data_IF_323190071930
#
_entry.id   IF_323190071930
#
_cell.length_a   1.000
_cell.length_b   1.000
_cell.length_c   1.000
_cell.angle_alpha   90.00
_cell.angle_beta   90.00
_cell.angle_gamma   90.00
#
_symmetry.space_group_name_H-M   'P 1'
#
loop_
_entity.id
_entity.type
_entity.pdbx_description
1 polymer ?
#
# COMPACT_ATOMS: atom_id res chain seq x y z
N UNK A 1 29.99 0.01 -1.76
CA UNK A 1 28.70 -0.22 -2.89
C UNK A 1 28.74 -1.69 -2.78
N UNK A 2 27.26 -1.71 -2.08
CA UNK A 2 26.53 -3.22 -1.91
C UNK A 2 26.09 -3.88 -2.89
N UNK A 3 26.61 -5.62 -3.22
CA UNK A 3 25.63 -6.30 -4.28
C UNK A 3 24.64 -7.11 -3.27
N UNK A 4 23.38 -7.13 -3.86
CA UNK A 4 22.20 -7.48 -3.25
C UNK A 4 21.97 -8.76 -4.66
N UNK A 5 22.07 -10.03 -4.23
CA UNK A 5 21.50 -11.17 -4.94
C UNK A 5 20.42 -11.93 -4.19
N UNK A 6 19.31 -11.91 -4.70
CA UNK A 6 18.13 -13.04 -4.23
C UNK A 6 17.50 -14.44 -5.40
N UNK A 7 17.08 -15.35 -4.86
CA UNK A 7 16.00 -16.17 -5.68
C UNK A 7 15.00 -16.55 -5.31
N UNK A 8 13.95 -16.37 -6.21
CA UNK A 8 12.23 -16.32 -5.66
C UNK A 8 12.27 -18.33 -5.54
N UNK A 9 11.99 -18.91 -4.32
CA UNK A 9 10.80 -20.24 -4.17
C UNK A 9 10.18 -19.86 -4.55
N UNK A 10 9.23 -21.06 -5.19
CA UNK A 10 7.90 -21.04 -5.37
C UNK A 10 7.84 -22.34 -3.81
N UNK A 11 6.48 -21.73 -3.25
CA UNK A 11 6.36 -22.81 -2.21
C UNK A 11 5.51 -24.28 -2.82
N UNK A 12 5.76 -25.21 -2.01
CA UNK A 12 5.13 -26.88 -2.96
C UNK A 12 3.65 -26.71 -2.61
N UNK A 13 2.55 -26.78 -3.35
CA UNK A 13 1.60 -26.66 -2.91
C UNK A 13 0.80 -28.16 -4.10
N UNK A 14 0.31 -29.16 -3.37
CA UNK A 14 0.20 -30.02 -4.20
C UNK A 14 -1.47 -29.38 -5.34
N UNK A 15 -1.25 -29.52 -6.21
CA UNK A 15 -2.35 -29.43 -7.12
C UNK A 15 -3.33 -30.19 -7.14
N UNK A 16 -4.90 -30.30 -6.77
CA UNK A 16 -5.86 -30.82 -7.34
C UNK A 16 -6.41 -29.78 -8.15
N UNK A 17 -6.67 -29.83 -9.22
CA UNK A 17 -7.86 -29.51 -10.22
C UNK A 17 -9.15 -30.08 -9.86
N UNK A 18 -10.24 -28.85 -9.47
CA UNK A 18 -11.48 -29.24 -9.71
C UNK A 18 -11.88 -27.64 -9.64
N UNK A 19 -12.77 -26.91 -11.18
CA UNK A 19 -14.14 -25.97 -10.81
C UNK A 19 -13.78 -24.76 -10.25
N UNK A 20 -13.12 -23.90 -11.60
CA UNK A 20 -13.82 -22.58 -11.70
C UNK A 20 -14.52 -22.14 -9.83
N UNK A 21 -13.32 -21.19 -9.11
CA UNK A 21 -13.32 -20.14 -8.47
C UNK A 21 -12.02 -19.27 -8.49
N UNK A 22 -11.96 -18.37 -8.94
CA UNK A 22 -9.87 -18.12 -8.68
C UNK A 22 -9.99 -17.80 -6.71
N UNK A 23 -9.57 -18.55 -7.09
CA UNK A 23 -8.45 -19.45 -5.67
C UNK A 23 -7.30 -17.86 -5.28
N UNK A 24 -8.10 -17.10 -4.14
CA UNK A 24 -6.94 -16.81 -3.26
C UNK A 24 -5.09 -17.51 -3.37
N UNK A 25 -4.44 -16.98 -4.01
CA UNK A 25 -2.89 -17.62 -4.30
C UNK A 25 -2.62 -17.32 -2.47
N UNK A 26 -2.43 -17.99 -1.78
CA UNK A 26 -1.69 -17.96 -0.22
C UNK A 26 -0.68 -17.70 -0.35
N UNK A 27 -0.30 -16.46 -1.08
CA UNK A 27 1.48 -15.95 -0.91
C UNK A 27 2.29 -15.50 -0.22
N UNK A 28 2.53 -16.25 1.03
CA UNK A 28 3.70 -15.35 2.01
C UNK A 28 4.88 -15.34 0.75
N UNK A 29 5.22 -13.74 1.14
CA UNK A 29 6.43 -13.94 0.20
C UNK A 29 7.78 -13.76 1.31
N UNK A 30 8.08 -15.05 1.59
CA UNK A 30 9.57 -15.08 1.70
C UNK A 30 10.60 -15.06 0.99
N UNK A 31 11.86 -14.42 1.30
CA UNK A 31 12.87 -14.51 0.49
C UNK A 31 14.06 -15.49 1.26
N UNK A 32 15.02 -15.79 0.59
CA UNK A 32 16.23 -17.03 0.72
C UNK A 32 17.45 -15.88 -0.31
N UNK A 33 18.20 -15.32 0.51
CA UNK A 33 19.58 -14.75 0.25
C UNK A 33 20.34 -14.08 1.03
N UNK A 34 21.45 -13.36 1.02
CA UNK A 34 22.40 -12.37 1.71
C UNK A 34 22.26 -11.25 0.98
N UNK A 35 22.38 -10.09 1.84
CA UNK A 35 23.45 -8.85 1.91
C UNK A 35 24.58 -8.73 2.45
N UNK A 36 25.27 -8.11 1.75
CA UNK A 36 26.96 -7.70 2.30
C UNK A 36 26.60 -6.20 2.42
N UNK A 37 26.95 -5.56 3.86
CA UNK A 37 26.94 -4.26 4.33
C UNK A 37 28.46 -4.29 5.54
N UNK A 38 28.74 -2.81 5.05
CA UNK A 38 30.02 -2.91 6.09
C UNK A 38 30.83 -4.09 6.16
N UNK A 39 31.46 -4.86 5.06
CA UNK A 39 32.20 -5.96 5.07
C UNK A 39 31.60 -7.13 5.66
N UNK A 40 30.60 -7.05 6.41
CA UNK A 40 29.68 -7.88 6.85
C UNK A 40 29.06 -8.56 5.92
N UNK A 41 28.68 -9.86 6.19
CA UNK A 41 27.37 -10.85 5.39
C UNK A 41 26.35 -11.02 6.08
N UNK A 42 25.23 -10.91 5.49
CA UNK A 42 24.10 -10.86 6.69
C UNK A 42 22.72 -11.65 5.84
N UNK A 43 22.92 -13.23 6.23
CA UNK A 43 22.33 -14.54 5.07
C UNK A 43 20.54 -14.31 6.08
N UNK A 44 19.73 -14.66 5.46
CA UNK A 44 18.41 -14.80 5.46
C UNK A 44 17.48 -15.84 4.91
N UNK A 45 16.95 -16.86 5.25
CA UNK A 45 15.92 -17.68 5.36
C UNK A 45 14.63 -17.68 5.63
N UNK A 46 13.65 -17.87 4.97
CA UNK A 46 11.83 -17.46 5.48
C UNK A 46 12.04 -16.29 5.56
N UNK A 47 12.51 -15.06 5.13
CA UNK A 47 12.41 -13.80 5.76
C UNK A 47 11.38 -13.02 4.99
N UNK A 48 10.06 -12.53 6.18
CA UNK A 48 9.02 -12.04 5.65
C UNK A 48 9.58 -10.78 4.08
N UNK A 49 9.03 -10.63 3.50
CA UNK A 49 9.56 -9.65 2.73
C UNK A 49 8.05 -8.65 1.90
N UNK A 50 8.44 -7.27 1.63
CA UNK A 50 7.50 -6.62 1.07
C UNK A 50 8.21 -6.50 -0.36
N UNK A 51 7.37 -5.85 -1.07
CA UNK A 51 8.04 -5.42 -2.98
C UNK A 51 6.90 -4.85 -3.53
N UNK A 52 7.16 -3.68 -3.49
CA UNK A 52 6.26 -2.66 -4.42
C UNK A 52 7.20 -2.54 -5.87
N UNK A 53 5.95 -1.92 -6.86
CA UNK A 53 6.26 -1.32 -8.07
C UNK A 53 5.47 -0.18 -8.34
N UNK A 54 6.47 0.71 -8.69
CA UNK A 54 6.11 2.13 -8.96
C UNK A 54 5.95 2.22 -10.69
N UNK A 55 5.02 2.76 -11.72
CA UNK A 55 4.92 2.91 -12.67
C UNK A 55 4.37 4.20 -12.73
N UNK A 56 4.97 4.73 -14.61
CA UNK A 56 3.88 6.00 -14.48
C UNK A 56 5.36 7.30 -14.65
N UNK A 57 4.03 8.64 -15.11
CA UNK A 57 5.12 9.57 -15.71
C UNK A 57 5.81 10.36 -14.10
N UNK A 58 4.72 10.17 -12.75
CA UNK A 58 5.43 10.45 -12.05
C UNK A 58 4.80 10.32 -10.51
N UNK A 59 5.16 10.54 -9.54
CA UNK A 59 4.52 10.34 -8.03
C UNK A 59 3.27 10.99 -8.23
N UNK A 60 2.19 11.11 -7.18
CA UNK A 60 1.24 11.99 -7.24
C UNK A 60 2.15 13.10 -6.62
N UNK A 61 0.92 14.01 -6.81
CA UNK A 61 1.34 15.72 -6.41
C UNK A 61 1.46 15.81 -4.90
N UNK A 62 1.00 14.75 -4.09
CA UNK A 62 1.22 14.93 -2.39
C UNK A 62 0.52 13.41 -2.36
N UNK A 63 1.37 12.64 -1.20
CA UNK A 63 1.35 11.33 -0.95
C UNK A 63 1.90 11.05 0.39
N UNK A 64 1.93 9.68 0.68
CA UNK A 64 1.97 9.19 2.31
C UNK A 64 1.55 8.02 1.92
N UNK A 65 2.38 7.41 2.86
CA UNK A 65 2.60 5.82 2.92
C UNK A 65 3.31 5.27 4.01
N UNK A 66 2.83 4.07 4.38
CA UNK A 66 2.67 3.44 5.72
C UNK A 66 2.97 1.82 5.55
N UNK A 67 4.16 1.16 5.78
CA UNK A 67 3.86 -0.71 5.32
C UNK A 67 4.94 -1.23 7.02
N UNK A 68 4.47 -2.49 6.90
CA UNK A 68 5.05 -2.76 8.10
C UNK A 68 4.69 -4.63 8.22
N UNK A 69 5.09 -5.26 8.12
CA UNK A 69 5.33 -6.54 8.79
C UNK A 69 5.86 -6.97 9.63
N UNK A 70 6.39 -6.44 10.97
CA UNK A 70 7.02 -6.65 12.05
C UNK A 70 6.25 -6.12 13.07
N UNK A 71 5.26 -7.42 13.39
CA UNK A 71 4.42 -6.89 14.62
C UNK A 71 4.66 -7.08 15.89
N UNK A 72 4.23 -7.08 17.08
CA UNK A 72 3.88 -7.91 18.40
C UNK A 72 2.69 -7.17 18.90
N UNK A 73 2.26 -8.64 19.89
CA UNK A 73 0.61 -8.95 20.30
C UNK A 73 -0.13 -9.16 18.78
N UNK A 74 0.41 -9.55 17.74
CA UNK A 74 -0.12 -11.05 17.43
C UNK A 74 0.04 -12.07 17.08
N UNK A 75 -1.33 -13.14 17.04
CA UNK A 75 -0.77 -14.31 17.56
C UNK A 75 -0.29 -15.11 15.92
N UNK A 76 -0.16 -14.11 15.07
CA UNK A 76 0.44 -14.74 13.40
C UNK A 76 1.06 -13.51 12.90
N UNK A 77 1.51 -14.06 11.64
CA UNK A 77 1.88 -13.34 10.78
C UNK A 77 1.19 -12.17 10.31
N UNK A 78 1.59 -10.79 9.98
CA UNK A 78 0.72 -9.45 9.56
C UNK A 78 1.34 -8.87 8.89
N UNK A 79 0.38 -8.58 8.05
CA UNK A 79 1.53 -7.78 6.94
C UNK A 79 0.30 -6.73 6.34
N UNK A 80 0.78 -5.37 6.64
CA UNK A 80 0.59 -4.30 6.35
C UNK A 80 0.77 -3.19 5.27
N UNK A 81 -0.16 -3.05 4.26
CA UNK A 81 0.04 -1.88 3.66
C UNK A 81 -1.18 -0.52 3.52
N UNK A 82 -0.46 1.00 3.83
CA UNK A 82 -1.68 1.56 3.66
C UNK A 82 -0.82 2.69 2.75
N UNK A 83 -1.67 3.34 1.70
CA UNK A 83 -0.76 4.12 0.90
C UNK A 83 -2.03 5.67 0.49
N UNK A 84 -1.70 6.58 0.07
CA UNK A 84 -3.23 7.39 -0.19
C UNK A 84 -2.18 8.86 -1.12
N UNK A 85 -2.88 9.10 -2.24
CA UNK A 85 -2.26 10.29 -2.86
C UNK A 85 -3.54 11.21 -3.68
N UNK A 86 -3.08 12.49 -3.77
CA UNK A 86 -3.41 13.10 -4.48
C UNK A 86 -3.23 13.11 -6.36
N UNK A 87 -3.64 12.15 -7.31
CA UNK A 87 -3.56 11.38 -8.16
C UNK A 87 -3.86 12.29 -9.29
N UNK A 88 -3.22 12.57 -10.45
CA UNK A 88 -3.77 12.87 -11.45
C UNK A 88 -4.64 12.14 -12.17
N UNK A 89 -5.73 12.40 -12.74
CA UNK A 89 -6.37 11.42 -13.43
C UNK A 89 -6.32 12.11 -15.02
N UNK A 90 -5.92 11.04 -16.06
CA UNK A 90 -6.35 10.75 -17.29
C UNK A 90 -6.98 11.29 -18.11
N UNK A 91 -7.00 12.71 -19.02
CA UNK A 91 -7.95 13.63 -19.74
C UNK A 91 -7.15 14.90 -20.15
N UNK A 92 -7.88 15.62 -20.85
CA UNK A 92 -7.65 17.08 -21.00
C UNK A 92 -7.83 18.01 -20.42
N UNK A 93 -8.12 17.96 -19.57
CA UNK A 93 -8.70 18.88 -18.11
C UNK A 93 -7.60 18.62 -16.93
N UNK A 94 -6.98 19.64 -15.85
CA UNK A 94 -6.39 19.55 -14.76
C UNK A 94 -7.08 18.73 -13.74
N UNK A 95 -7.80 17.93 -13.48
CA UNK A 95 -8.21 16.75 -12.65
C UNK A 95 -7.20 16.29 -11.93
N UNK A 96 -7.52 16.32 -10.45
CA UNK A 96 -7.39 15.47 -9.64
C UNK A 96 -8.03 14.86 -8.57
N UNK A 97 -8.11 13.63 -7.74
CA UNK A 97 -8.54 12.77 -6.69
C UNK A 97 -7.94 12.35 -5.98
N UNK A 98 -8.36 12.17 -4.44
CA UNK A 98 -7.67 11.63 -3.58
C UNK A 98 -8.06 10.12 -3.23
N UNK A 99 -7.19 9.67 -3.76
CA UNK A 99 -7.37 8.07 -3.74
C UNK A 99 -6.45 7.33 -2.46
N UNK A 100 -6.78 6.16 -2.14
CA UNK A 100 -6.36 5.80 -1.29
C UNK A 100 -6.36 4.06 -0.73
N UNK A 101 -5.68 3.31 0.10
CA UNK A 101 -5.88 2.05 -0.01
C UNK A 101 -5.41 1.76 1.14
N UNK A 102 -6.05 0.75 2.06
CA UNK A 102 -5.21 0.18 2.88
C UNK A 102 -5.62 -1.54 2.98
N UNK A 103 -4.57 -2.29 2.91
CA UNK A 103 -4.18 -3.62 3.11
C UNK A 103 -3.78 -4.81 4.26
N UNK A 104 -4.49 -5.78 5.26
CA UNK A 104 -4.02 -5.84 6.06
C UNK A 104 -4.05 -7.54 5.62
N UNK A 105 -2.90 -8.82 5.78
CA UNK A 105 -2.95 -9.91 5.88
C UNK A 105 -2.62 -9.97 7.62
N UNK A 106 -4.11 -10.99 7.45
CA UNK A 106 -3.24 -11.77 8.68
C UNK A 106 -4.50 -12.83 8.87
N UNK A 107 -4.47 -13.56 9.93
CA UNK A 107 -4.93 -15.45 10.09
C UNK A 107 -5.48 -15.79 8.35
N UNK A 108 -4.66 -15.64 7.46
CA UNK A 108 -5.08 -16.54 6.28
C UNK A 108 -5.85 -15.70 5.28
N UNK A 109 -6.57 -14.54 6.18
CA UNK A 109 -7.56 -13.31 5.22
C UNK A 109 -6.94 -11.99 4.74
N UNK A 110 -7.19 -11.17 3.32
CA UNK A 110 -6.84 -10.33 3.51
C UNK A 110 -8.05 -9.62 3.96
N UNK A 111 -7.74 -8.19 4.20
CA UNK A 111 -8.55 -7.46 4.63
C UNK A 111 -8.20 -5.77 3.80
N UNK A 112 -9.23 -5.64 3.14
CA UNK A 112 -9.00 -4.85 1.94
C UNK A 112 -10.17 -3.41 2.15
N UNK A 113 -9.22 -2.68 1.95
CA UNK A 113 -10.26 -0.77 2.11
C UNK A 113 -9.62 -0.03 0.70
N UNK A 114 -10.53 -0.04 -0.11
CA UNK A 114 -10.14 0.57 -1.75
C UNK A 114 -11.76 1.30 -1.69
N UNK A 115 -11.25 2.02 -2.93
CA UNK A 115 -12.51 3.29 -3.11
C UNK A 115 -13.73 2.43 -3.75
N UNK A 116 -13.94 1.10 -4.14
CA UNK A 116 -14.61 0.57 -4.77
C UNK A 116 -15.31 -0.61 -3.95
N UNK A 117 -14.91 -0.85 -2.31
CA UNK A 117 -15.50 -1.75 -0.99
C UNK A 117 -15.65 -0.89 -0.32
N UNK A 118 -14.99 0.15 -0.13
CA UNK A 118 -15.18 1.04 1.02
C UNK A 118 -14.48 2.09 1.18
N UNK A 119 -14.37 2.73 2.63
CA UNK A 119 -13.58 4.53 2.29
C UNK A 119 -12.36 4.37 3.23
N UNK A 120 -11.63 5.18 3.40
CA UNK A 120 -10.52 5.71 3.48
C UNK A 120 -10.31 6.72 3.81
N UNK A 121 -10.06 7.09 5.42
CA UNK A 121 -9.66 8.22 5.65
C UNK A 121 -8.11 8.69 6.43
N UNK A 122 -8.29 10.02 6.03
CA UNK A 122 -6.45 10.40 6.50
C UNK A 122 -6.41 11.94 7.46
N UNK A 123 -5.75 11.84 8.14
CA UNK A 123 -4.76 13.00 9.11
C UNK A 123 -3.21 12.81 8.95
N UNK A 124 -2.71 13.18 8.12
CA UNK A 124 -1.51 13.18 8.11
C UNK A 124 -0.56 14.83 7.98
N UNK A 125 0.16 14.77 9.66
CA UNK A 125 1.26 15.71 9.84
C UNK A 125 2.35 15.89 8.51
N UNK A 126 2.64 17.29 8.29
CA UNK A 126 3.51 17.34 7.34
C UNK A 126 4.97 16.30 8.18
N UNK A 127 5.07 16.10 9.04
CA UNK A 127 5.62 14.96 9.58
C UNK A 127 5.63 14.41 10.62
N UNK A 128 5.95 12.86 11.16
CA UNK A 128 5.70 12.50 12.58
C UNK A 128 4.39 12.04 13.03
N UNK A 129 3.55 12.24 12.35
CA UNK A 129 2.00 11.73 12.70
C UNK A 129 1.41 11.16 11.33
N UNK A 130 0.98 9.89 10.99
CA UNK A 130 -0.17 9.64 10.19
C UNK A 130 -1.28 8.90 10.97
N UNK A 131 -2.35 9.34 10.84
CA UNK A 131 -3.71 8.34 11.19
C UNK A 131 -4.09 8.25 10.27
N UNK A 132 -4.82 6.94 9.94
CA UNK A 132 -5.85 6.73 8.54
C UNK A 132 -6.65 5.44 9.65
N UNK A 133 -7.96 5.86 8.92
CA UNK A 133 -9.10 4.88 9.82
C UNK A 133 -9.81 4.46 7.78
N UNK A 134 -10.37 3.36 8.13
CA UNK A 134 -11.14 2.78 6.56
C UNK A 134 -11.93 1.58 6.72
N UNK A 135 -13.29 1.61 6.33
CA UNK A 135 -13.89 0.62 6.46
C UNK A 135 -14.38 0.23 5.54
N UNK A 136 -15.10 -1.21 5.45
CA UNK A 136 -15.96 -1.74 4.30
C UNK A 136 -17.25 -2.14 5.08
N UNK A 137 -17.86 -2.96 4.05
CA UNK A 137 -18.99 -3.38 4.60
C UNK A 137 -18.95 -4.65 5.71
N UNK A 138 -18.16 -4.86 6.56
CA UNK A 138 -17.69 -6.00 7.06
C UNK A 138 -16.42 -5.83 8.37
N UNK A 139 -15.23 -4.89 7.71
CA UNK A 139 -14.48 -4.59 8.94
C UNK A 139 -14.45 -3.01 8.83
N UNK A 140 -13.63 -2.39 9.88
CA UNK A 140 -13.53 -1.33 10.33
C UNK A 140 -11.37 -1.25 10.44
N UNK A 141 -11.03 -0.59 10.35
CA UNK A 141 -9.39 -0.52 10.61
C UNK A 141 -9.02 1.17 10.80
N UNK A 142 -8.23 0.69 11.87
CA UNK A 142 -7.22 2.10 12.64
C UNK A 142 -5.56 2.10 12.50
N UNK A 143 -4.95 2.69 11.87
CA UNK A 143 -3.95 2.98 12.33
C UNK A 143 -3.35 4.25 12.49
N UNK A 144 -2.09 4.37 13.87
CA UNK A 144 -1.77 5.45 13.98
C UNK A 144 -0.22 5.17 14.18
N UNK A 145 0.64 5.91 12.90
CA UNK A 145 2.01 5.40 13.01
C UNK A 145 2.66 7.20 13.48
N UNK A 146 3.54 6.90 14.61
CA UNK A 146 4.37 7.99 15.06
C UNK A 146 5.84 8.27 15.01
N UNK A 147 6.52 9.04 14.27
CA UNK A 147 7.91 9.36 14.32
C UNK A 147 8.51 10.48 14.95
N UNK A 148 9.70 10.12 16.11
CA UNK A 148 10.50 11.76 16.37
C UNK A 148 11.78 11.59 15.66
N UNK A 149 11.95 10.63 14.95
CA UNK A 149 13.41 10.98 14.34
C UNK A 149 13.19 11.81 12.88
N UNK A 150 14.02 12.71 12.13
CA UNK A 150 13.82 13.84 10.69
C UNK A 150 13.12 13.40 10.05
N UNK A 151 13.75 12.15 9.83
CA UNK A 151 13.37 11.06 8.47
C UNK A 151 14.26 11.36 7.56
N UNK A 152 14.65 10.17 6.32
CA UNK A 152 15.56 10.36 5.52
C UNK A 152 15.17 11.07 3.74
N UNK A 153 15.33 12.00 3.63
CA UNK A 153 15.07 12.70 2.44
C UNK A 153 16.08 12.13 1.13
N UNK A 154 15.11 11.46 0.06
CA UNK A 154 14.74 10.90 -0.89
C UNK A 154 14.66 11.60 -2.90
N UNK A 155 15.19 10.90 -3.45
CA UNK A 155 14.71 11.61 -4.29
C UNK A 155 13.67 11.26 -5.08
N UNK A 156 12.41 11.62 -5.69
CA UNK A 156 11.05 10.62 -6.28
C UNK A 156 10.70 11.63 -7.63
N UNK A 157 10.50 10.56 -8.77
CA UNK A 157 9.81 11.05 -9.97
C UNK A 157 9.18 11.73 -9.58
N UNK A 158 9.04 13.50 -10.68
CA UNK A 158 7.98 14.71 -10.32
C UNK A 158 7.18 14.62 -11.64
N UNK A 159 5.98 15.06 -11.84
CA UNK A 159 5.56 15.69 -13.12
C UNK A 159 6.46 16.45 -13.60
N UNK A 160 6.68 17.55 -12.38
CA UNK A 160 7.34 19.08 -12.97
C UNK A 160 8.77 18.96 -12.93
N UNK A 161 9.41 18.41 -12.20
CA UNK A 161 10.74 18.58 -12.47
C UNK A 161 11.64 17.36 -12.13
N UNK A 162 10.99 15.88 -12.50
CA UNK A 162 11.71 14.59 -12.96
C UNK A 162 11.98 14.01 -11.73
N UNK A 163 13.43 13.70 -11.26
CA UNK A 163 13.89 13.03 -10.02
C UNK A 163 14.39 13.88 -9.26
N UNK A 164 13.58 14.30 -8.09
CA UNK A 164 13.76 15.44 -7.35
C UNK A 164 13.84 15.24 -5.80
N UNK A 165 14.34 15.62 -4.82
CA UNK A 165 14.23 15.81 -3.31
C UNK A 165 12.92 15.89 -3.33
N UNK A 166 11.93 15.15 -3.48
CA UNK A 166 10.27 15.30 -3.12
C UNK A 166 10.13 14.07 -2.18
N UNK A 167 10.50 13.19 -1.44
CA UNK A 167 10.21 12.49 -0.82
C UNK A 167 11.19 12.41 0.84
N UNK A 168 10.59 12.01 2.02
CA UNK A 168 10.83 11.86 3.29
C UNK A 168 10.59 10.40 3.81
N UNK A 169 11.09 9.44 4.32
CA UNK A 169 10.89 8.58 4.84
C UNK A 169 11.75 7.55 5.86
N UNK A 170 11.24 6.97 6.55
CA UNK A 170 11.76 5.78 8.08
C UNK A 170 11.66 4.75 7.80
N UNK A 171 11.87 3.84 8.45
CA UNK A 171 11.84 2.67 8.94
C UNK A 171 11.62 2.45 10.16
N UNK A 172 11.69 3.34 11.30
CA UNK A 172 11.27 3.23 12.70
C UNK A 172 10.49 3.81 13.40
N UNK A 173 9.49 4.04 12.53
CA UNK A 173 7.79 4.56 12.64
C UNK A 173 7.42 3.45 14.05
N UNK A 174 7.02 3.84 15.35
CA UNK A 174 5.46 3.57 15.99
C UNK A 174 4.45 3.38 15.60
N UNK A 175 4.35 2.02 15.58
CA UNK A 175 2.42 1.80 14.86
C UNK A 175 1.29 1.35 15.71
N UNK A 176 0.75 1.69 15.63
CA UNK A 176 -0.55 1.04 16.28
C UNK A 176 -1.39 0.42 15.13
N UNK A 177 -1.73 -0.87 14.93
CA UNK A 177 -2.89 -1.31 14.08
C UNK A 177 -4.14 -2.14 14.85
N UNK A 178 -5.48 -1.54 14.36
CA UNK A 178 -6.17 -2.00 15.15
C UNK A 178 -7.44 -2.58 14.28
N UNK A 179 -7.82 -3.65 13.78
CA UNK A 179 -8.91 -4.19 13.30
C UNK A 179 -9.95 -4.46 13.71
N UNK A 180 -11.24 -4.77 13.58
CA UNK A 180 -12.47 -5.13 13.80
C UNK A 180 -13.41 -5.66 12.97
N UNK A 181 -14.26 -6.60 13.05
CA UNK A 181 -15.55 -6.27 12.71
C UNK A 181 -16.44 -5.60 12.41
N UNK A 182 -17.12 -5.45 11.54
CA UNK A 182 -18.50 -4.10 11.51
C UNK A 182 -19.45 -5.03 11.80
N UNK A 183 -20.47 -3.77 13.17
CA UNK A 183 -21.60 -4.70 13.14
C UNK A 183 -22.76 -4.64 12.33
N UNK A 184 -24.23 -5.17 11.89
CA UNK A 184 -25.16 -5.00 11.63
C UNK A 184 -25.59 -3.21 11.24
N UNK A 185 -25.05 -2.56 12.38
CA UNK A 185 -25.44 -1.47 12.75
C UNK A 185 -24.30 -0.16 12.76
N UNK A 186 -23.25 -0.53 11.47
CA UNK A 186 -22.38 -0.10 11.68
C UNK A 186 -21.07 0.43 12.24
N UNK A 187 -21.04 -0.10 13.56
CA UNK A 187 -20.34 -0.15 14.47
C UNK A 187 -18.95 -0.80 14.52
N UNK A 188 -18.19 -0.53 15.60
CA UNK A 188 -16.83 -1.40 15.77
C UNK A 188 -17.89 -2.67 16.99
N UNK A 189 -17.59 -3.34 16.10
CA UNK A 189 -17.80 -5.11 16.89
C UNK A 189 -16.81 -5.99 17.18
N UNK A 190 -16.47 -7.17 17.06
CA UNK A 190 -15.68 -7.84 17.67
C UNK A 190 -13.97 -7.34 17.21
N UNK A 191 -13.76 -7.22 18.05
CA UNK A 191 -12.04 -6.71 17.71
C UNK A 191 -11.26 -8.24 16.68
N UNK A 192 -10.16 -8.40 15.70
CA UNK A 192 -9.91 -9.41 14.79
C UNK A 192 -9.08 -8.97 15.27
N UNK A 193 -7.65 -8.18 15.52
CA UNK A 193 -6.86 -7.83 15.57
C UNK A 193 -6.21 -6.59 16.21
N UNK A 194 -5.55 -6.55 16.94
CA UNK A 194 -4.61 -5.70 17.89
C UNK A 194 -3.06 -5.83 17.81
N UNK A 195 -2.32 -4.99 17.03
CA UNK A 195 -0.62 -4.89 17.07
C UNK A 195 -0.08 -3.71 17.26
N UNK A 196 0.71 -3.69 17.58
CA UNK A 196 2.02 -2.98 17.46
C UNK A 196 3.45 -3.19 16.71
N UNK A 197 3.87 -2.35 16.09
CA UNK A 197 5.13 -2.04 16.06
C UNK A 197 6.18 -0.99 16.00
N UNK A 198 7.28 -0.95 16.06
CA UNK A 198 8.33 0.19 16.44
C UNK A 198 9.57 0.20 15.16
N UNK A 199 9.03 -0.77 14.17
CA UNK A 199 9.55 -0.48 12.55
C UNK A 199 8.12 -0.35 11.51
N UNK A 200 8.18 0.19 11.56
CA UNK A 200 6.96 0.67 10.66
C UNK A 200 7.73 1.59 9.40
N UNK A 201 7.83 1.46 8.48
CA UNK A 201 8.29 2.10 7.05
C UNK A 201 7.37 3.23 7.05
N UNK A 202 7.12 4.54 7.01
CA UNK A 202 6.68 5.46 6.61
C UNK A 202 7.10 6.64 6.05
N UNK A 203 6.11 7.14 4.97
CA UNK A 203 6.70 8.31 4.20
C UNK A 203 5.60 9.08 3.95
N UNK A 204 6.02 10.29 3.46
CA UNK A 204 5.58 11.62 3.29
C UNK A 204 6.28 12.25 2.06
N UNK A 205 5.46 12.77 0.86
CA UNK A 205 6.38 12.90 -0.39
C UNK A 205 5.30 13.92 -1.37
N UNK A 206 5.81 14.48 -2.24
CA UNK A 206 5.24 15.60 -2.70
C UNK A 206 4.99 16.53 -2.32
N UNK A 207 4.30 17.98 -2.53
CA UNK A 207 3.59 18.76 -1.71
C UNK A 207 2.82 19.89 -2.24
N UNK A 208 2.66 21.14 -1.94
CA UNK A 208 3.25 21.15 -0.38
C UNK A 208 2.43 21.02 0.63
N UNK A 209 3.69 20.94 1.87
CA UNK A 209 2.78 20.22 2.93
C UNK A 209 3.14 21.22 3.66
N UNK A 210 2.25 22.46 3.75
CA UNK A 210 2.09 23.77 4.89
C UNK A 210 1.07 23.18 5.84
N UNK A 211 0.69 22.23 5.97
CA UNK A 211 -0.34 21.73 6.77
C UNK A 211 -0.76 20.83 7.37
N UNK A 212 -1.38 19.86 8.45
CA UNK A 212 -2.09 18.31 8.13
C UNK A 212 -2.57 18.41 6.93
N UNK A 213 -2.62 17.44 6.24
CA UNK A 213 -3.14 17.14 5.09
C UNK A 213 -4.71 15.98 5.87
N UNK A 214 -5.81 16.41 6.11
CA UNK A 214 -7.00 15.44 6.28
C UNK A 214 -7.75 14.98 4.94
N UNK A 215 -8.07 13.86 4.62
CA UNK A 215 -9.12 13.71 3.37
C UNK A 215 -9.56 12.01 3.37
N UNK A 216 -10.69 11.87 2.55
CA UNK A 216 -11.18 10.89 2.46
C UNK A 216 -11.21 10.86 0.75
N UNK A 217 -11.30 9.34 0.89
CA UNK A 217 -11.21 8.34 -0.75
C UNK A 217 -12.59 9.37 -1.04
N UNK A 218 -12.47 10.15 -2.64
CA UNK A 218 -13.42 9.94 -3.59
C UNK A 218 -14.15 8.88 -4.51
N UNK A 219 -14.93 8.16 -4.61
CA UNK A 219 -15.43 7.86 -5.32
C UNK A 219 -15.88 8.68 -6.71
N UNK A 220 -15.27 8.65 -7.77
CA UNK A 220 -15.56 9.46 -8.95
C UNK A 220 -17.16 8.43 -9.33
N UNK A 221 -17.99 9.70 -9.29
CA UNK A 221 -19.77 9.02 -9.98
C UNK A 221 -19.79 8.20 -11.07
N UNK A 222 -18.45 8.46 -11.75
CA UNK A 222 -18.66 7.18 -13.08
C UNK A 222 -17.70 6.33 -13.52
N UNK A 223 -17.19 5.99 -11.99
CA UNK A 223 -16.97 4.78 -11.72
C UNK A 223 -18.12 3.89 -11.62
N UNK A 224 -18.71 4.17 -11.00
CA UNK A 224 -20.12 3.51 -9.72
C UNK A 224 -20.88 3.29 -11.02
N UNK A 225 -21.10 3.71 -11.78
CA UNK A 225 -22.27 3.57 -13.22
C UNK A 225 -21.22 2.61 -14.26
N UNK A 226 -19.64 2.71 -14.30
CA UNK A 226 -19.18 1.90 -15.29
C UNK A 226 -19.19 0.48 -14.56
N UNK A 227 -18.94 0.02 -13.68
CA UNK A 227 -19.09 -1.06 -12.67
C UNK A 227 -20.36 -2.32 -12.58
N UNK A 228 -21.59 -1.43 -13.24
CA UNK A 228 -22.65 -1.72 -13.74
C UNK A 228 -22.82 -2.97 -14.92
N UNK A 229 -21.84 -2.42 -15.79
CA UNK A 229 -22.16 -3.15 -16.95
C UNK A 229 -21.39 -4.12 -16.83
N UNK A 230 -21.73 -5.42 -17.91
CA UNK A 230 -21.20 -6.57 -17.76
C UNK A 230 -20.11 -6.12 -19.41
N UNK A 231 -18.69 -5.89 -19.23
CA UNK A 231 -17.81 -5.30 -20.06
C UNK A 231 -17.18 -6.28 -21.26
N UNK A 232 -18.14 -7.19 -22.03
CA UNK A 232 -17.18 -8.20 -23.01
C UNK A 232 -16.04 -7.89 -23.06
N UNK A 233 -14.89 -8.66 -22.25
CA UNK A 233 -13.93 -8.46 -22.40
C UNK A 233 -12.78 -8.58 -23.97
N UNK A 234 -13.52 -8.87 -24.69
CA UNK A 234 -13.23 -9.63 -25.93
C UNK A 234 -13.16 -8.88 -27.58
N UNK A 235 -13.65 -7.56 -26.84
CA UNK A 235 -14.05 -6.70 -28.38
C UNK A 235 -13.43 -5.38 -28.62
N UNK A 236 -12.62 -5.06 -27.29
CA UNK A 236 -11.82 -4.04 -27.72
C UNK A 236 -10.28 -4.24 -27.69
N UNK A 237 -10.11 -4.05 -28.26
CA UNK A 237 -8.00 -4.06 -28.91
C UNK A 237 -7.56 -3.32 -30.01
N UNK A 238 -7.90 -2.05 -30.20
CA UNK A 238 -7.52 -1.35 -31.07
C UNK A 238 -5.63 -1.30 -30.42
N UNK A 239 -4.89 -2.35 -30.96
CA UNK A 239 -3.32 -2.36 -30.68
C UNK A 239 -2.96 -0.93 -31.23
N UNK A 240 -2.37 0.18 -29.71
CA UNK A 240 -1.58 1.23 -30.85
C UNK A 240 -0.54 1.11 -31.10
N UNK A 241 -0.33 1.00 -32.38
CA UNK A 241 1.34 0.95 -32.81
C UNK A 241 2.22 2.24 -33.02
N UNK A 242 2.76 2.13 -31.48
CA UNK A 242 3.67 3.23 -31.21
C UNK A 242 4.32 2.79 -29.76
N UNK A 243 5.35 2.39 -30.63
CA UNK A 243 6.37 2.17 -29.37
C UNK A 243 6.89 3.59 -29.21
N UNK A 244 7.24 3.46 -27.80
CA UNK A 244 8.09 4.63 -27.61
C UNK A 244 9.65 4.41 -27.58
N UNK A 245 10.60 5.38 -28.26
CA UNK A 245 11.83 5.44 -28.49
C UNK A 245 12.68 5.53 -27.12
N UNK A 246 13.54 4.12 -27.22
CA UNK A 246 14.59 4.56 -25.89
C UNK A 246 14.32 3.68 -24.44
N UNK A 247 13.91 2.78 -24.67
CA UNK A 247 14.38 1.59 -23.10
C UNK A 247 13.36 0.43 -23.44
#
# INVERSE_FOLDING_TARGET
>A
MGRVRGRRQSGDGDDVMMGGRKRLQRSKIVKKGWIEWDGERFEFENAPSYSEKNWGGGFPRKWFWVQCNVFKGASGEVALTAAGGLRKLAGLADNYENAALVGVHYGGNFYEFVPWNGAVSWEISQWGYWHISAENNQNMVELVATVEEPGTPLRAPTQEAGLVTACKDTCYGDLTLLLWEKTSDGKKGKLILEATSNMAAVEVGGGPWFSTWKGTTSMPELVSSALQVPIDVESFFPVPLFKPPGL
#
